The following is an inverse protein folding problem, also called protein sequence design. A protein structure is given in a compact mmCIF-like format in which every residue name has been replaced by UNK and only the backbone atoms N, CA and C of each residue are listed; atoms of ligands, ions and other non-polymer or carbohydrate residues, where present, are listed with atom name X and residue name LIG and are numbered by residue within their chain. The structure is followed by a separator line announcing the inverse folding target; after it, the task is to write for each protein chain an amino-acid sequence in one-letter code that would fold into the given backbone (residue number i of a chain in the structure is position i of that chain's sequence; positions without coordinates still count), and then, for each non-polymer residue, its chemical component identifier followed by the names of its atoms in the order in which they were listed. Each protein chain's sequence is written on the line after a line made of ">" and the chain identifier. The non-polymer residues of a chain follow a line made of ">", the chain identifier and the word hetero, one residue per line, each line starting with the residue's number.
data_IF_634320574639
#
_entry.id   IF_634320574639
#
_cell.length_a   1.000
_cell.length_b   1.000
_cell.length_c   1.000
_cell.angle_alpha   90.00
_cell.angle_beta   90.00
_cell.angle_gamma   90.00
#
_symmetry.space_group_name_H-M   'P 1'
#
loop_
_entity.id
_entity.type
_entity.pdbx_description
1 polymer ?
#
# COMPACT_ATOMS: atom_id res chain seq x y z
N UNK A 1 9.02 -30.22 14.10
CA UNK A 1 7.84 -30.70 13.29
C UNK A 1 8.53 -29.88 11.78
N UNK A 2 8.03 -30.80 10.67
CA UNK A 2 8.26 -29.94 9.36
C UNK A 2 7.45 -29.01 9.31
N UNK A 3 7.80 -27.43 8.48
CA UNK A 3 7.26 -26.33 8.33
C UNK A 3 6.29 -26.85 7.52
N UNK A 4 4.80 -26.50 7.42
CA UNK A 4 3.96 -26.39 6.45
C UNK A 4 4.51 -25.66 5.42
N UNK A 5 4.14 -26.19 4.25
CA UNK A 5 4.63 -26.00 2.61
C UNK A 5 3.33 -26.18 1.94
N UNK A 6 2.08 -25.88 2.55
CA UNK A 6 0.79 -25.71 1.73
C UNK A 6 0.90 -24.54 1.30
N UNK A 7 0.55 -24.39 -0.04
CA UNK A 7 0.34 -23.25 -1.05
C UNK A 7 -0.38 -21.97 -0.43
N UNK A 8 -0.46 -20.93 -0.50
CA UNK A 8 -1.50 -19.98 0.53
C UNK A 8 -2.51 -19.83 -0.64
N UNK A 9 -3.80 -19.72 -0.27
CA UNK A 9 -4.89 -19.60 -1.11
C UNK A 9 -4.85 -17.97 -1.56
N UNK A 10 -4.45 -17.33 -2.89
CA UNK A 10 -4.28 -16.44 -3.04
C UNK A 10 -5.33 -15.95 -4.47
N UNK A 11 -5.80 -14.40 -4.72
CA UNK A 11 -6.90 -14.54 -5.55
C UNK A 11 -5.76 -13.21 -6.44
N UNK A 12 -5.64 -13.06 -8.04
CA UNK A 12 -4.98 -12.60 -8.55
C UNK A 12 -6.30 -11.71 -9.97
N UNK A 13 -6.76 -10.47 -9.57
CA UNK A 13 -7.36 -10.15 -10.36
C UNK A 13 -6.96 -10.50 -12.21
N UNK A 14 -7.72 -10.00 -13.00
CA UNK A 14 -7.76 -9.89 -14.23
C UNK A 14 -6.79 -8.72 -15.11
N UNK A 15 -7.22 -7.45 -14.08
CA UNK A 15 -6.30 -6.53 -14.19
C UNK A 15 -5.26 -6.88 -14.00
N UNK A 16 -5.05 -7.26 -12.59
CA UNK A 16 -3.34 -7.68 -12.30
C UNK A 16 -2.46 -8.53 -13.08
N UNK A 17 -3.16 -9.82 -13.40
CA UNK A 17 -2.52 -11.16 -14.06
C UNK A 17 -2.18 -10.20 -15.60
N UNK A 18 -2.87 -9.34 -16.02
CA UNK A 18 -2.29 -9.22 -17.74
C UNK A 18 -1.25 -8.00 -16.98
N UNK A 19 -1.27 -7.05 -16.15
CA UNK A 19 -0.47 -6.48 -15.29
C UNK A 19 1.49 -6.91 -15.71
N UNK A 20 0.92 -8.03 -14.70
CA UNK A 20 2.48 -9.25 -14.46
C UNK A 20 2.46 -9.57 -15.73
N UNK A 21 2.02 -10.04 -16.42
CA UNK A 21 2.43 -10.86 -18.13
C UNK A 21 3.15 -10.42 -18.85
N UNK A 22 2.41 -8.38 -18.98
CA UNK A 22 3.00 -7.81 -19.47
C UNK A 22 4.84 -7.17 -19.02
N UNK A 23 4.67 -7.39 -17.71
CA UNK A 23 6.23 -7.27 -16.95
C UNK A 23 6.97 -7.88 -16.84
N UNK A 24 6.48 -9.36 -17.47
CA UNK A 24 7.23 -10.59 -17.16
C UNK A 24 7.69 -11.18 -18.54
N UNK A 25 6.52 -10.49 -19.78
CA UNK A 25 6.66 -11.07 -21.24
C UNK A 25 8.84 -11.07 -21.45
N UNK A 26 9.36 -10.90 -21.09
CA UNK A 26 10.87 -10.44 -21.66
C UNK A 26 11.51 -11.09 -20.53
N UNK A 27 10.96 -11.75 -19.01
CA UNK A 27 11.80 -12.09 -18.35
C UNK A 27 11.98 -14.00 -18.18
N UNK A 28 13.28 -14.03 -19.35
CA UNK A 28 13.49 -15.48 -19.09
C UNK A 28 14.10 -15.79 -18.13
N UNK A 29 13.90 -16.96 -17.57
CA UNK A 29 14.48 -17.77 -16.05
C UNK A 29 14.16 -17.41 -14.88
N UNK A 30 12.94 -16.49 -14.57
CA UNK A 30 13.03 -15.69 -13.38
C UNK A 30 11.48 -16.21 -12.93
N UNK A 31 11.10 -16.17 -11.86
CA UNK A 31 9.86 -16.08 -10.96
C UNK A 31 9.28 -14.98 -10.49
N UNK A 32 7.89 -14.92 -10.27
CA UNK A 32 7.45 -13.88 -9.56
C UNK A 32 7.65 -14.21 -7.94
N UNK A 33 8.35 -13.09 -7.13
CA UNK A 33 8.35 -13.52 -5.55
C UNK A 33 7.88 -12.59 -5.01
N UNK A 34 6.49 -13.19 -4.20
CA UNK A 34 5.87 -11.83 -3.00
C UNK A 34 6.71 -11.89 -1.42
N UNK A 35 7.30 -10.90 -1.00
CA UNK A 35 7.38 -10.71 0.42
C UNK A 35 6.31 -10.28 1.31
N UNK A 36 6.31 -10.83 2.07
CA UNK A 36 5.20 -10.09 2.98
C UNK A 36 6.10 -9.95 4.88
N UNK A 37 6.17 -9.13 5.09
CA UNK A 37 6.99 -8.87 6.53
C UNK A 37 6.01 -8.80 7.63
N UNK A 38 6.31 -9.12 8.59
CA UNK A 38 5.56 -9.05 9.66
C UNK A 38 4.79 -7.92 10.35
N UNK A 39 5.12 -6.87 9.68
CA UNK A 39 4.19 -5.49 9.40
C UNK A 39 3.47 -5.03 8.54
N UNK A 40 3.11 -6.57 7.37
CA UNK A 40 2.14 -6.15 6.32
C UNK A 40 2.69 -5.99 5.15
N UNK A 41 4.30 -4.81 5.67
CA UNK A 41 5.11 -4.75 4.15
C UNK A 41 4.95 -6.11 3.18
N UNK A 42 4.72 -5.46 1.51
CA UNK A 42 5.37 -6.45 0.94
C UNK A 42 6.01 -5.89 -0.04
N UNK A 43 6.45 -6.78 -1.21
CA UNK A 43 7.28 -6.61 -2.34
C UNK A 43 7.40 -7.47 -3.15
N UNK A 44 7.33 -7.40 -4.48
CA UNK A 44 7.05 -8.18 -5.97
C UNK A 44 8.37 -7.82 -6.72
N UNK A 45 9.61 -9.10 -6.78
CA UNK A 45 10.14 -8.92 -6.64
C UNK A 45 10.59 -10.18 -8.45
N UNK A 46 11.40 -9.45 -9.39
CA UNK A 46 11.58 -10.84 -10.39
C UNK A 46 13.21 -11.58 -9.89
N UNK A 47 13.21 -12.89 -9.96
CA UNK A 47 14.12 -13.50 -9.30
C UNK A 47 13.89 -14.79 -10.08
N UNK A 48 15.32 -15.90 -10.01
CA UNK A 48 15.42 -17.43 -10.26
C UNK A 48 14.49 -18.00 -9.15
N UNK A 49 13.55 -19.05 -9.50
CA UNK A 49 12.72 -19.99 -8.65
C UNK A 49 13.64 -20.23 -7.51
N UNK A 50 13.83 -20.77 -6.21
CA UNK A 50 14.56 -21.43 -5.47
C UNK A 50 14.05 -22.60 -5.23
N UNK A 51 14.44 -23.90 -4.71
CA UNK A 51 14.58 -24.73 -4.61
C UNK A 51 13.14 -25.32 -3.70
N UNK A 52 13.30 -24.27 -2.35
CA UNK A 52 12.56 -23.84 -1.16
C UNK A 52 11.55 -23.48 -1.78
N UNK A 53 10.94 -22.81 -2.47
CA UNK A 53 9.86 -21.78 -2.50
C UNK A 53 8.27 -22.67 -2.53
N UNK A 54 7.73 -21.74 -2.26
CA UNK A 54 6.12 -22.21 -1.56
C UNK A 54 5.30 -21.42 -2.55
N UNK A 55 5.32 -22.70 -3.58
CA UNK A 55 4.56 -22.11 -5.34
C UNK A 55 3.01 -21.74 -5.32
N UNK A 56 1.95 -20.53 -5.30
CA UNK A 56 0.78 -20.15 -5.35
C UNK A 56 0.20 -20.42 -6.58
N UNK A 57 -0.73 -20.86 -7.24
CA UNK A 57 -0.99 -20.69 -9.00
C UNK A 57 -2.37 -19.74 -8.55
N UNK A 58 -3.23 -18.79 -9.59
CA UNK A 58 -4.01 -17.96 -9.73
C UNK A 58 -4.03 -17.51 -11.00
N UNK A 59 -5.14 -17.42 -11.34
CA UNK A 59 -5.09 -16.66 -12.83
C UNK A 59 -4.20 -17.18 -13.57
N UNK A 60 -3.80 -18.01 -13.64
CA UNK A 60 -2.77 -18.78 -14.72
C UNK A 60 -1.71 -18.27 -14.58
N UNK A 61 -1.02 -17.69 -13.26
CA UNK A 61 0.78 -17.26 -12.98
C UNK A 61 0.82 -18.06 -11.59
N UNK A 62 2.07 -18.12 -11.37
CA UNK A 62 2.72 -18.24 -10.24
C UNK A 62 3.41 -17.44 -9.44
N UNK A 63 3.15 -17.74 -7.99
CA UNK A 63 3.75 -16.82 -7.42
C UNK A 63 4.73 -17.42 -6.18
N UNK A 64 5.63 -17.09 -6.19
CA UNK A 64 6.83 -17.95 -5.27
C UNK A 64 6.65 -16.99 -3.81
N UNK A 65 6.61 -18.19 -2.78
CA UNK A 65 6.90 -17.65 -1.08
C UNK A 65 7.87 -18.12 -0.37
N UNK A 66 8.30 -17.82 -0.01
CA UNK A 66 9.15 -18.15 1.20
C UNK A 66 8.37 -18.47 2.38
N UNK A 67 8.73 -19.26 3.64
CA UNK A 67 7.43 -20.15 4.25
C UNK A 67 6.86 -19.07 5.07
N UNK A 68 7.31 -18.21 5.31
CA UNK A 68 7.22 -16.97 6.37
C UNK A 68 6.04 -16.14 5.42
N UNK A 69 6.09 -15.75 4.74
CA UNK A 69 5.79 -15.26 3.44
C UNK A 69 4.24 -15.67 3.23
N UNK A 70 4.31 -16.82 2.67
CA UNK A 70 3.29 -17.87 2.51
C UNK A 70 2.26 -18.04 3.49
N UNK A 71 2.62 -17.85 4.90
CA UNK A 71 1.73 -18.03 6.12
C UNK A 71 0.91 -16.43 6.09
N UNK A 72 1.93 -15.68 5.78
CA UNK A 72 1.18 -14.24 5.87
C UNK A 72 0.26 -14.13 4.33
N UNK A 73 0.25 -14.86 3.45
CA UNK A 73 -0.20 -14.14 2.35
C UNK A 73 -1.79 -15.19 1.77
N UNK A 74 -2.19 -15.73 3.16
CA UNK A 74 -3.29 -16.61 2.78
C UNK A 74 -4.29 -15.79 2.91
N UNK A 75 -5.09 -16.02 1.86
CA UNK A 75 -6.35 -15.14 1.27
C UNK A 75 -6.17 -13.93 0.76
N UNK A 76 -5.00 -13.19 0.56
CA UNK A 76 -4.83 -12.00 -0.29
C UNK A 76 -5.82 -11.98 -1.63
N UNK A 77 -5.72 -10.90 -1.92
CA UNK A 77 -6.07 -10.58 -3.11
C UNK A 77 -5.12 -9.57 -4.08
N UNK A 78 -4.44 -10.16 -5.09
CA UNK A 78 -3.49 -9.05 -5.77
C UNK A 78 -4.22 -8.57 -6.79
N UNK A 79 -4.59 -6.91 -6.47
CA UNK A 79 -4.99 -6.44 -7.49
C UNK A 79 -4.17 -5.35 -8.61
N UNK A 80 -4.89 -4.52 -9.65
CA UNK A 80 -3.74 -3.38 -10.46
C UNK A 80 -4.97 -2.45 -10.53
N UNK A 81 -4.47 -1.02 -9.45
CA UNK A 81 -4.73 0.12 -9.49
C UNK A 81 -4.32 1.20 -10.27
N UNK A 82 -5.57 1.45 -10.92
CA UNK A 82 -5.21 2.67 -12.01
C UNK A 82 -5.67 3.75 -11.66
N UNK A 83 -4.78 4.93 -11.48
CA UNK A 83 -5.35 6.12 -10.63
C UNK A 83 -4.33 7.26 -12.26
N UNK A 84 -5.56 8.32 -12.10
CA UNK A 84 -5.11 10.04 -12.67
C UNK A 84 -3.39 9.96 -12.80
N UNK A 85 -2.90 9.56 -11.51
CA UNK A 85 -0.91 9.69 -11.06
C UNK A 85 -0.26 8.76 -11.46
N UNK A 86 -1.12 7.36 -11.34
CA UNK A 86 -0.37 6.16 -11.98
C UNK A 86 -1.12 4.94 -11.92
N UNK A 87 -0.18 4.04 -12.27
CA UNK A 87 -0.71 2.61 -11.51
C UNK A 87 0.16 1.95 -10.99
N UNK A 88 -0.08 0.41 -10.13
CA UNK A 88 0.77 -0.21 -9.61
C UNK A 88 -0.28 -1.33 -8.79
N UNK A 89 0.87 -2.59 -8.61
CA UNK A 89 -0.42 -3.57 -8.18
C UNK A 89 -0.60 -2.91 -6.35
N UNK A 90 -1.53 -3.88 -5.82
CA UNK A 90 -1.89 -3.58 -5.04
C UNK A 90 -2.24 -4.87 -3.75
N UNK A 91 -2.33 -4.85 -2.71
CA UNK A 91 -2.46 -5.83 -1.58
C UNK A 91 -3.55 -6.07 -1.01
N UNK A 92 -4.55 -6.68 -1.24
CA UNK A 92 -5.80 -6.78 -0.03
C UNK A 92 -5.49 -8.00 1.11
N UNK A 93 -5.62 -7.81 2.00
CA UNK A 93 -5.50 -8.88 3.39
C UNK A 93 -7.24 -9.33 3.63
N UNK A 94 -7.07 -10.67 3.95
CA UNK A 94 -8.16 -10.72 4.24
C UNK A 94 -9.22 -10.45 5.35
N UNK A 95 -10.20 -9.76 5.63
CA UNK A 95 -10.69 -9.24 6.67
C UNK A 95 -10.51 -7.49 6.78
N UNK A 96 -9.56 -7.12 6.12
CA UNK A 96 -8.78 -5.50 5.67
C UNK A 96 -10.01 -4.72 5.57
N UNK A 97 -9.93 -3.57 6.23
CA UNK A 97 -11.21 -2.70 5.91
C UNK A 97 -10.73 -1.92 4.62
N UNK A 98 -11.91 -1.47 3.88
CA UNK A 98 -11.81 -0.82 2.64
C UNK A 98 -11.39 0.48 2.64
N UNK A 99 -9.88 0.83 2.06
CA UNK A 99 -9.90 2.33 2.12
C UNK A 99 -10.88 3.13 1.01
N UNK A 100 -11.03 4.18 1.82
CA UNK A 100 -11.85 5.12 1.28
C UNK A 100 -11.44 6.17 0.75
N UNK A 101 -11.80 6.71 -0.51
CA UNK A 101 -11.10 7.77 -1.20
C UNK A 101 -11.56 9.07 -0.20
N UNK A 102 -10.68 9.80 -0.54
CA UNK A 102 -10.63 11.78 0.02
C UNK A 102 -10.58 12.57 -0.48
N UNK A 103 -11.04 13.50 -0.81
CA UNK A 103 -10.57 14.34 -1.87
C UNK A 103 -10.23 15.48 -0.58
N UNK A 104 -8.93 16.57 -1.31
CA UNK A 104 -7.97 17.27 -0.61
C UNK A 104 -9.25 18.43 -0.07
N UNK A 105 -10.37 18.44 -0.73
CA UNK A 105 -11.70 19.50 -0.22
C UNK A 105 -12.23 18.62 0.87
N UNK A 106 -12.64 17.69 0.99
CA UNK A 106 -12.82 16.98 2.35
C UNK A 106 -11.98 16.70 2.92
N UNK A 107 -10.91 16.74 2.79
CA UNK A 107 -9.63 16.74 3.97
C UNK A 107 -9.66 17.87 4.74
N UNK A 108 -9.58 19.31 3.73
CA UNK A 108 -9.64 20.22 4.70
C UNK A 108 -10.76 20.57 5.44
N UNK A 109 -11.83 20.09 5.24
CA UNK A 109 -13.44 20.14 5.94
C UNK A 109 -12.81 19.37 7.61
N UNK A 110 -12.45 18.16 7.06
CA UNK A 110 -12.07 17.36 8.12
C UNK A 110 -10.86 17.36 9.30
N UNK A 111 -9.74 18.32 8.44
CA UNK A 111 -8.75 19.25 9.46
C UNK A 111 -9.76 20.11 10.07
N UNK A 112 -10.19 20.56 9.65
CA UNK A 112 -10.90 22.40 9.98
C UNK A 112 -11.47 21.35 11.50
N UNK A 113 -11.99 20.82 11.37
CA UNK A 113 -12.77 19.80 12.49
C UNK A 113 -12.32 18.89 13.52
N UNK A 114 -10.87 19.25 12.99
CA UNK A 114 -10.39 17.97 13.94
C UNK A 114 -10.60 17.10 14.37
N UNK A 115 -11.33 15.76 13.26
CA UNK A 115 -11.83 14.66 13.24
C UNK A 115 -11.37 13.94 12.62
N UNK A 116 -9.85 13.86 12.24
CA UNK A 116 -9.08 13.13 11.62
C UNK A 116 -7.28 13.32 11.58
N UNK A 117 -7.15 12.09 12.29
CA UNK A 117 -5.79 11.78 11.67
C UNK A 117 -5.12 12.11 10.48
N UNK A 118 -3.94 12.73 10.26
CA UNK A 118 -3.36 13.16 8.64
C UNK A 118 -1.83 12.51 9.14
N UNK A 119 -1.30 11.61 8.30
CA UNK A 119 -0.47 10.87 8.29
C UNK A 119 0.69 11.02 6.86
N UNK A 120 1.51 12.27 6.59
CA UNK A 120 2.34 12.22 5.47
C UNK A 120 3.53 10.95 5.37
N UNK A 121 3.04 10.28 4.29
CA UNK A 121 4.16 9.13 3.94
C UNK A 121 5.25 9.45 3.17
N UNK A 122 5.71 11.10 2.85
CA UNK A 122 6.35 11.28 2.03
C UNK A 122 7.93 10.79 2.37
N UNK A 123 8.86 10.65 2.01
CA UNK A 123 10.50 10.86 2.24
C UNK A 123 10.84 12.27 2.40
N UNK A 124 11.92 12.27 2.76
CA UNK A 124 12.93 13.41 3.15
C UNK A 124 12.74 14.20 2.13
N UNK A 125 13.24 13.82 1.08
CA UNK A 125 13.41 14.34 -0.44
C UNK A 125 12.46 14.96 -0.96
N UNK A 126 10.87 14.32 -0.64
CA UNK A 126 9.70 15.16 -1.00
C UNK A 126 9.08 15.96 0.33
N UNK A 127 9.22 16.01 1.50
CA UNK A 127 9.11 17.06 2.90
C UNK A 127 9.79 18.25 1.90
N UNK A 128 11.14 17.71 1.66
CA UNK A 128 12.15 19.39 1.46
C UNK A 128 11.65 20.53 0.06
N UNK A 129 11.04 19.65 -0.25
CA UNK A 129 10.63 20.30 -1.57
C UNK A 129 9.09 20.87 -1.52
N UNK A 130 7.94 20.34 -0.55
CA UNK A 130 6.88 21.02 -0.05
C UNK A 130 6.76 20.78 1.31
N UNK A 131 6.78 21.48 1.97
CA UNK A 131 6.75 20.75 3.68
C UNK A 131 5.39 20.46 4.14
N UNK A 132 5.51 19.51 5.35
CA UNK A 132 4.14 18.64 5.44
C UNK A 132 3.03 19.30 6.24
N UNK A 133 2.07 19.47 5.49
CA UNK A 133 0.47 20.14 6.36
C UNK A 133 1.30 20.21 8.00
N UNK A 134 0.49 21.65 8.36
CA UNK A 134 0.82 21.88 9.46
C UNK A 134 -0.09 20.81 10.73
N UNK A 135 -0.71 20.16 10.15
CA UNK A 135 -1.45 19.57 11.61
C UNK A 135 -1.15 17.68 10.74
N UNK A 136 -0.12 17.52 10.00
CA UNK A 136 0.55 16.14 9.42
C UNK A 136 1.31 15.80 10.60
N UNK A 137 0.95 14.38 10.59
CA UNK A 137 2.10 13.22 11.47
C UNK A 137 2.84 12.41 10.00
N UNK A 138 4.29 12.81 10.54
CA UNK A 138 5.08 12.67 9.68
C UNK A 138 5.69 11.16 9.63
N UNK A 139 5.40 10.47 9.36
CA UNK A 139 5.87 8.30 9.04
C UNK A 139 7.34 8.47 9.48
N UNK A 140 7.48 9.11 8.68
CA UNK A 140 9.44 8.63 8.51
C UNK A 140 9.87 9.27 9.97
N UNK A 141 9.39 10.01 10.72
CA UNK A 141 9.93 10.81 11.77
C UNK A 141 9.11 9.61 13.10
N UNK A 142 8.24 9.67 12.73
CA UNK A 142 7.58 8.56 14.33
C UNK A 142 7.58 7.32 13.97
N UNK A 143 7.56 6.87 12.66
CA UNK A 143 7.67 5.44 12.78
C UNK A 143 6.00 4.43 12.81
N UNK A 144 6.18 3.45 12.08
CA UNK A 144 5.65 2.93 11.57
C UNK A 144 4.63 2.53 12.99
N UNK A 145 5.83 1.60 14.28
CA UNK A 145 5.21 1.02 14.91
C UNK A 145 4.36 2.00 15.71
N UNK A 146 4.93 3.02 16.12
CA UNK A 146 3.97 4.12 17.10
C UNK A 146 2.70 4.78 16.64
N UNK A 147 2.79 4.97 15.12
CA UNK A 147 1.17 5.12 14.50
C UNK A 147 -0.08 3.84 14.72
N UNK A 148 0.84 2.79 14.46
CA UNK A 148 0.33 1.46 14.23
C UNK A 148 -0.41 1.16 16.25
N UNK A 149 0.25 1.70 17.17
CA UNK A 149 -0.30 1.85 18.67
C UNK A 149 -1.52 2.75 18.98
N UNK A 150 -1.81 3.35 18.16
CA UNK A 150 -3.07 4.57 18.12
C UNK A 150 -4.13 3.54 18.21
N UNK A 151 -5.41 4.11 18.57
CA UNK A 151 -6.83 3.32 18.76
C UNK A 151 -6.83 3.08 17.71
N UNK A 152 -7.13 1.88 16.97
CA UNK A 152 -8.00 1.18 15.98
C UNK A 152 -9.01 1.75 15.29
N UNK A 153 -9.92 2.44 15.77
CA UNK A 153 -11.15 2.92 15.11
C UNK A 153 -10.84 4.63 14.98
N UNK A 154 -9.73 4.88 15.34
CA UNK A 154 -8.64 6.42 14.42
C UNK A 154 -9.16 6.54 13.94
N UNK A 155 -9.69 7.68 13.30
CA UNK A 155 -9.85 7.84 11.64
C UNK A 155 -8.36 8.90 11.06
N UNK A 156 -8.00 7.87 9.90
CA UNK A 156 -6.52 7.66 9.67
C UNK A 156 -6.80 8.61 8.01
N UNK A 157 -6.26 9.53 7.63
CA UNK A 157 -6.04 10.04 6.19
C UNK A 157 -4.44 9.75 5.98
N UNK A 158 -3.80 8.96 4.44
CA UNK A 158 -2.59 9.08 4.11
C UNK A 158 -2.52 9.79 2.98
N UNK A 159 -1.54 11.03 2.91
CA UNK A 159 -1.23 11.52 2.36
C UNK A 159 0.13 11.57 1.42
N UNK A 160 0.31 11.24 0.42
CA UNK A 160 1.86 11.74 -0.19
C UNK A 160 1.73 12.58 -1.44
N UNK A 161 2.75 12.52 -2.59
CA UNK A 161 2.68 13.17 -3.44
C UNK A 161 1.78 13.12 -4.35
N UNK A 162 1.19 11.71 -4.72
CA UNK A 162 -0.17 11.52 -5.47
C UNK A 162 -0.96 10.71 -5.73
N UNK A 163 -1.07 10.44 -4.46
CA UNK A 163 -1.96 9.28 -3.87
C UNK A 163 -1.52 8.33 -4.16
N UNK A 164 -0.15 7.42 -4.55
CA UNK A 164 -0.23 5.98 -4.62
C UNK A 164 0.65 5.16 -3.63
N UNK A 165 1.81 6.08 -3.10
CA UNK A 165 2.23 5.27 -1.68
C UNK A 165 1.91 5.30 -0.64
N UNK A 166 0.65 6.47 -0.62
CA UNK A 166 -0.05 6.85 0.57
C UNK A 166 -1.42 5.38 1.04
N UNK A 167 -1.38 5.30 -0.39
CA UNK A 167 -2.77 3.95 -0.59
C UNK A 167 -1.99 2.53 -0.51
N UNK A 168 -1.03 2.45 -0.67
CA UNK A 168 0.16 1.37 0.10
C UNK A 168 0.22 1.09 1.17
N UNK A 169 0.62 2.34 2.27
CA UNK A 169 1.06 2.46 3.38
C UNK A 169 -0.88 2.55 4.03
N UNK A 170 -1.91 3.09 3.70
CA UNK A 170 -2.98 2.90 4.23
C UNK A 170 -3.77 1.46 4.09
N UNK A 171 -3.23 0.42 3.33
CA UNK A 171 -3.67 -0.78 3.17
C UNK A 171 -2.94 -1.40 4.36
N UNK A 172 -1.56 -1.11 4.74
CA UNK A 172 -0.85 -1.79 6.45
C UNK A 172 -1.22 -1.53 7.23
N UNK A 173 -2.40 -0.57 7.23
CA UNK A 173 -2.52 -0.45 8.63
C UNK A 173 -4.22 -0.78 8.60
N UNK A 174 -4.68 -1.27 7.67
CA UNK A 174 -5.89 -1.68 7.36
C UNK A 174 -5.97 -3.38 7.77
N UNK A 175 -4.81 -3.92 7.32
CA UNK A 175 -4.12 -4.90 7.41
C UNK A 175 -4.14 -5.39 8.93
N UNK A 176 -3.17 -4.43 9.51
CA UNK A 176 -2.89 -3.90 11.07
C UNK A 176 -4.46 -3.90 11.98
N UNK A 177 -5.55 -3.57 11.78
CA UNK A 177 -6.93 -3.86 12.23
C UNK A 177 -7.53 -2.78 12.11
N UNK A 178 -6.91 -1.43 11.62
CA UNK A 178 -7.56 0.00 11.96
C UNK A 178 -8.56 0.09 10.77
N UNK A 179 -9.91 0.56 11.06
CA UNK A 179 -11.54 0.51 10.68
C UNK A 179 -11.68 1.24 9.90
N UNK A 180 -11.07 2.37 10.10
CA UNK A 180 -11.44 4.42 9.43
C UNK A 180 -10.57 4.43 8.60
N UNK A 181 -10.30 4.08 7.37
CA UNK A 181 -8.80 4.65 6.92
C UNK A 181 -9.15 5.20 5.51
N UNK A 182 -8.94 6.57 5.44
CA UNK A 182 -8.73 7.23 3.72
C UNK A 182 -7.41 7.49 3.26
N UNK A 183 -7.18 7.54 2.19
CA UNK A 183 -6.39 7.76 0.99
C UNK A 183 -6.71 9.23 0.49
N UNK A 184 -5.67 10.17 0.38
CA UNK A 184 -5.89 11.58 -0.08
C UNK A 184 -5.37 11.07 -1.55
N UNK A 185 -6.38 11.47 -2.07
CA UNK A 185 -6.64 11.53 -3.97
C UNK A 185 -5.85 12.89 -4.33
N UNK A 186 -5.00 12.34 -5.49
CA UNK A 186 -3.74 13.04 -5.65
C UNK A 186 -3.20 14.25 -4.39
N UNK A 187 -2.62 13.30 -3.16
CA UNK A 187 -2.07 13.95 -2.79
C UNK A 187 -1.63 14.94 -2.08
N UNK A 188 -0.11 15.44 -2.35
CA UNK A 188 0.21 16.93 -2.21
C UNK A 188 0.19 17.80 -3.23
N UNK A 189 0.07 17.38 -4.38
CA UNK A 189 0.04 17.82 -5.64
C UNK A 189 -1.15 18.53 -5.92
N UNK A 190 -2.38 17.74 -6.13
CA UNK A 190 -3.97 17.78 -6.17
C UNK A 190 -3.99 19.06 -5.04
N UNK A 191 -3.66 19.06 -3.22
CA UNK A 191 -3.26 19.99 -2.46
C UNK A 191 -2.91 21.09 -2.76
N UNK A 192 -1.69 21.57 -3.93
CA UNK A 192 -1.32 22.72 -3.89
C UNK A 192 -1.92 23.23 -4.82
N UNK A 193 -2.97 22.67 -6.15
CA UNK A 193 -3.18 22.89 -7.14
C UNK A 193 -4.95 23.35 -7.04
N UNK A 194 -5.25 23.19 -5.46
CA UNK A 194 -7.22 23.10 -5.64
C UNK A 194 -7.03 23.67 -4.46
N UNK A 195 -6.22 23.63 -3.32
CA UNK A 195 -6.98 23.78 -1.66
C UNK A 195 -5.79 25.18 -1.43
N UNK A 196 -4.89 25.31 -1.75
CA UNK A 196 -3.55 26.28 -1.17
C UNK A 196 -2.57 26.15 -2.06
N UNK A 197 -2.88 27.46 -3.13
CA UNK A 197 -1.78 27.60 -3.81
C UNK A 197 0.10 28.40 -3.39
N UNK A 198 -0.08 28.62 -2.26
CA UNK A 198 1.02 28.52 -2.00
C UNK A 198 1.92 27.18 -1.40
N UNK A 199 1.19 26.43 -1.54
CA UNK A 199 2.31 25.18 -1.07
C UNK A 199 3.09 24.42 -2.83
N UNK A 200 4.26 24.24 -2.96
CA UNK A 200 4.93 24.01 -3.55
C UNK A 200 4.64 23.07 -4.51
N UNK A 201 4.39 22.96 -6.00
CA UNK A 201 4.40 21.89 -6.77
C UNK A 201 5.62 21.06 -7.05
N UNK A 202 5.70 19.79 -7.34
CA UNK A 202 7.18 19.28 -7.76
C UNK A 202 6.94 18.29 -8.21
#
# INVERSE_FOLDING_TARGET
>A
AAPDRTPPEITITDAAAEAIRQGTANAQGVALHLEIGPDHSAGFQLAPAGEHDIVAHANGLEVHFDPASAQRAKGIVIDWVSTVQGEGLSLKFPGATEIKPLSVQQLKQRLAANDITLIDVRPAAGRDQAAPLAQARVLEEEGYESLANLPKDTALAFICHHGMSSRAMAERFAAHGFSNIYNVEGGMDAWASEVDSSVPRY
#
